data_IF_278567238747
#
_entry.id   IF_278567238747
#
_cell.length_a   1.000
_cell.length_b   1.000
_cell.length_c   1.000
_cell.angle_alpha   90.00
_cell.angle_beta   90.00
_cell.angle_gamma   90.00
#
_symmetry.space_group_name_H-M   'P 1'
#
loop_
_entity.id
_entity.type
_entity.pdbx_description
1 polymer ?
#
# COMPACT_ATOMS: atom_id res chain seq x y z
N UNK A 1 6.28 -16.83 -2.46
CA UNK A 1 5.46 -16.46 -1.74
C UNK A 1 4.12 -16.44 -2.93
N UNK A 2 2.50 -17.16 -3.06
CA UNK A 2 1.62 -16.58 -3.31
C UNK A 2 1.61 -15.56 -3.60
N UNK A 3 1.98 -14.49 -5.09
CA UNK A 3 1.06 -13.02 -5.15
C UNK A 3 -0.11 -12.64 -4.44
N UNK A 4 -0.21 -11.31 -3.79
CA UNK A 4 -1.35 -11.00 -3.51
C UNK A 4 -2.33 -10.91 -4.42
N UNK A 5 -3.11 -11.52 -4.99
CA UNK A 5 -4.16 -11.30 -6.59
C UNK A 5 -4.35 -10.18 -6.87
N UNK A 6 -3.81 -9.41 -7.63
CA UNK A 6 -3.71 -8.22 -8.08
C UNK A 6 -5.43 -7.99 -8.75
N UNK A 7 -5.62 -6.39 -7.10
CA UNK A 7 -7.40 -5.93 -7.43
C UNK A 7 -7.75 -5.20 -7.75
N UNK A 8 -6.72 -4.25 -8.35
CA UNK A 8 -6.83 -2.78 -9.15
C UNK A 8 -6.39 -3.00 -10.29
N UNK A 9 -7.00 -3.14 -11.79
CA UNK A 9 -7.01 -3.38 -13.26
C UNK A 9 -5.57 -2.76 -13.24
N UNK A 10 -4.53 -3.00 -14.06
CA UNK A 10 -3.16 -2.57 -14.16
C UNK A 10 -3.65 -0.99 -14.93
N UNK A 11 -4.37 -1.18 -16.39
CA UNK A 11 -4.71 0.00 -17.00
C UNK A 11 -5.12 1.18 -16.18
N UNK A 12 -5.65 1.05 -14.65
CA UNK A 12 -6.25 1.95 -14.03
C UNK A 12 -4.86 2.63 -12.75
N UNK A 13 -4.17 1.88 -12.45
CA UNK A 13 -2.89 2.10 -11.87
C UNK A 13 -1.90 2.94 -12.64
N UNK A 14 -1.81 2.50 -14.41
CA UNK A 14 -0.87 3.63 -15.30
C UNK A 14 -1.45 4.79 -15.70
N UNK A 15 -2.63 4.74 -15.18
CA UNK A 15 -3.48 6.16 -15.74
C UNK A 15 -3.74 7.00 -14.69
N UNK A 16 -3.29 6.45 -13.43
CA UNK A 16 -3.32 7.48 -12.36
C UNK A 16 -2.44 8.32 -11.70
N UNK A 17 -2.30 9.37 -10.91
CA UNK A 17 -1.91 9.88 -10.55
C UNK A 17 -1.07 9.73 -8.73
N UNK A 18 -1.42 8.66 -8.28
CA UNK A 18 -1.62 8.82 -6.71
C UNK A 18 -0.61 7.46 -6.29
N UNK A 19 -0.44 6.43 -6.45
CA UNK A 19 0.55 5.33 -5.85
C UNK A 19 1.85 5.81 -6.28
N UNK A 20 3.01 5.92 -6.12
CA UNK A 20 4.48 5.94 -6.68
C UNK A 20 5.16 7.53 -6.43
N UNK A 21 4.28 8.29 -5.88
CA UNK A 21 4.20 9.50 -5.79
C UNK A 21 3.94 9.71 -4.21
N UNK A 22 5.07 10.67 -3.45
CA UNK A 22 4.94 10.74 -1.57
C UNK A 22 4.89 12.12 -1.64
N UNK A 23 4.49 12.84 -0.64
CA UNK A 23 4.49 14.53 -0.31
C UNK A 23 5.72 14.35 0.17
N UNK A 24 6.37 14.04 0.86
CA UNK A 24 8.10 13.75 1.70
C UNK A 24 8.59 12.86 1.92
N UNK A 25 10.25 13.09 1.84
CA UNK A 25 11.24 11.99 1.63
C UNK A 25 10.98 11.09 2.58
N UNK A 26 10.97 11.21 4.01
CA UNK A 26 10.68 10.04 4.85
C UNK A 26 9.38 9.38 4.85
N UNK A 27 8.31 9.75 4.18
CA UNK A 27 6.66 9.49 4.44
C UNK A 27 7.04 7.72 4.26
N UNK A 28 5.75 7.87 5.67
CA UNK A 28 5.46 6.30 5.89
C UNK A 28 4.56 5.64 5.05
N UNK A 29 4.53 6.24 3.86
CA UNK A 29 3.69 5.73 2.89
C UNK A 29 4.81 4.99 1.36
N UNK A 30 6.00 5.32 1.91
CA UNK A 30 6.59 4.50 0.80
C UNK A 30 6.60 2.89 1.31
N UNK A 31 6.50 2.19 0.17
CA UNK A 31 6.56 0.74 0.44
C UNK A 31 7.48 0.56 1.02
N UNK A 32 7.38 -0.79 1.95
CA UNK A 32 8.24 -1.76 2.70
C UNK A 32 8.64 -2.83 1.76
N UNK A 33 10.02 -3.15 1.63
CA UNK A 33 10.01 -4.49 0.82
C UNK A 33 11.04 -5.16 2.26
N UNK A 34 10.93 -6.41 1.71
CA UNK A 34 11.65 -7.32 2.84
C UNK A 34 12.90 -7.89 2.00
N UNK A 35 13.48 -8.54 2.58
CA UNK A 35 15.39 -9.29 1.73
C UNK A 35 14.86 -9.69 0.77
N UNK A 36 14.03 -10.70 0.13
CA UNK A 36 13.75 -10.93 -0.83
C UNK A 36 13.01 -10.35 -1.92
N UNK A 37 12.20 -9.14 -1.64
CA UNK A 37 11.61 -8.39 -2.65
C UNK A 37 12.90 -7.39 -3.05
N UNK A 38 13.72 -7.14 -2.13
CA UNK A 38 14.47 -6.07 -2.48
C UNK A 38 15.54 -6.67 -3.53
N UNK A 39 16.12 -7.95 -3.42
CA UNK A 39 16.59 -8.47 -3.88
C UNK A 39 16.12 -8.83 -5.55
N UNK A 40 14.66 -9.42 -5.61
CA UNK A 40 14.03 -8.64 -7.08
C UNK A 40 14.17 -7.58 -7.10
N UNK A 41 13.81 -6.51 -6.63
CA UNK A 41 13.74 -5.38 -7.29
C UNK A 41 15.48 -4.79 -8.09
N UNK A 42 16.46 -5.32 -7.47
CA UNK A 42 17.56 -4.95 -7.89
C UNK A 42 17.46 -5.59 -9.45
N UNK A 43 17.37 -6.83 -9.02
CA UNK A 43 17.24 -7.76 -10.46
C UNK A 43 16.82 -7.28 -11.82
N UNK A 44 15.06 -6.61 -11.50
CA UNK A 44 14.77 -5.77 -12.26
C UNK A 44 14.81 -4.24 -12.61
N UNK A 45 16.00 -3.93 -11.78
CA UNK A 45 16.90 -2.64 -12.40
C UNK A 45 16.70 -1.75 -11.56
N UNK A 46 16.37 -1.73 -9.96
CA UNK A 46 16.35 -0.47 -8.98
C UNK A 46 17.56 -0.63 -8.37
N UNK A 47 18.35 0.67 -8.09
CA UNK A 47 19.58 0.97 -7.45
C UNK A 47 19.43 0.00 -6.39
N UNK A 48 20.77 -0.22 -5.99
CA UNK A 48 20.75 -1.30 -4.83
C UNK A 48 20.92 0.12 -3.18
N UNK A 49 21.21 1.09 -3.91
CA UNK A 49 21.50 2.15 -2.81
C UNK A 49 20.23 3.22 -2.54
N UNK A 50 18.76 2.54 -3.40
CA UNK A 50 17.75 3.26 -2.62
C UNK A 50 17.06 2.19 -1.41
N UNK A 51 17.78 1.31 -0.65
CA UNK A 51 17.69 0.30 0.32
C UNK A 51 18.60 0.25 1.02
N UNK A 52 18.26 1.33 2.64
CA UNK A 52 19.56 1.09 3.10
C UNK A 52 19.26 -0.05 4.25
N UNK A 53 18.37 -0.82 4.25
CA UNK A 53 18.87 -2.24 5.13
C UNK A 53 18.70 -3.20 4.00
N UNK A 54 19.13 -3.59 3.49
CA UNK A 54 19.05 -5.16 2.94
C UNK A 54 18.50 -6.39 3.51
N UNK A 55 18.10 -6.41 5.03
CA UNK A 55 17.51 -6.73 5.60
C UNK A 55 16.08 -7.68 5.27
N UNK A 56 15.53 -5.90 5.08
CA UNK A 56 14.21 -4.68 4.79
C UNK A 56 13.91 -3.58 5.36
N UNK A 57 13.80 -2.73 4.21
CA UNK A 57 13.19 -1.35 4.84
C UNK A 57 12.41 -0.78 3.69
N UNK A 58 11.97 0.33 3.95
CA UNK A 58 10.99 1.59 3.04
C UNK A 58 11.95 1.76 2.07
N UNK A 59 11.69 1.98 0.90
CA UNK A 59 12.20 2.49 -0.14
C UNK A 59 13.13 3.85 0.00
N UNK A 60 13.78 4.37 -0.37
CA UNK A 60 14.26 5.77 -0.71
C UNK A 60 14.10 6.22 -1.97
N UNK A 61 13.05 6.98 -1.67
CA UNK A 61 12.21 8.27 -2.81
C UNK A 61 13.67 9.08 -3.28
N UNK A 62 13.00 9.51 -4.62
CA UNK A 62 13.67 10.64 -5.21
C UNK A 62 13.12 11.75 -5.66
N UNK A 63 13.66 13.07 -5.27
CA UNK A 63 13.07 14.54 -5.34
C UNK A 63 12.45 14.49 -6.80
N UNK A 64 11.10 14.95 -7.18
CA UNK A 64 10.51 14.99 -8.36
C UNK A 64 11.13 15.83 -9.07
N UNK A 65 11.31 16.07 -10.55
CA UNK A 65 12.06 17.14 -11.23
C UNK A 65 10.90 18.74 -11.25
N UNK A 66 10.18 18.38 -11.14
CA UNK A 66 8.99 19.77 -10.62
C UNK A 66 9.55 20.42 -9.64
N UNK A 67 10.70 19.59 -8.66
CA UNK A 67 10.39 20.49 -6.81
C UNK A 67 9.76 20.12 -6.43
N UNK A 68 8.38 19.41 -6.62
CA UNK A 68 7.38 19.15 -5.43
C UNK A 68 7.25 17.39 -5.15
N UNK A 69 7.27 17.47 -3.90
CA UNK A 69 7.40 16.38 -3.34
C UNK A 69 8.31 15.26 -3.88
N UNK A 70 7.96 13.66 -3.87
CA UNK A 70 8.74 12.64 -3.92
C UNK A 70 8.42 11.61 -5.26
N UNK A 71 9.31 10.92 -5.29
CA UNK A 71 8.94 9.68 -6.28
C UNK A 71 9.50 8.57 -5.63
N UNK A 72 8.94 7.18 -5.80
CA UNK A 72 9.80 5.90 -6.25
C UNK A 72 10.52 5.74 -7.27
N UNK A 73 12.04 5.06 -6.91
CA UNK A 73 12.52 5.39 -7.94
C UNK A 73 12.35 4.11 -8.94
N UNK A 74 11.70 3.24 -8.76
CA UNK A 74 10.69 2.41 -9.88
C UNK A 74 9.84 2.94 -10.70
N UNK A 75 9.70 3.65 -10.38
CA UNK A 75 8.60 5.00 -11.25
C UNK A 75 9.16 5.67 -12.35
N UNK A 76 8.51 5.69 -13.47
CA UNK A 76 9.30 5.92 -14.73
C UNK A 76 8.20 7.13 -14.96
N UNK A 77 8.81 8.30 -14.97
CA UNK A 77 7.48 9.48 -15.43
C UNK A 77 7.15 9.52 -16.73
N UNK A 78 7.84 9.16 -17.62
CA UNK A 78 7.67 9.35 -19.16
C UNK A 78 6.75 8.41 -19.85
N UNK A 79 6.02 7.38 -19.36
CA UNK A 79 5.45 6.40 -19.34
C UNK A 79 4.20 6.17 -18.20
N UNK A 80 4.20 6.57 -17.32
CA UNK A 80 3.95 6.60 -15.83
C UNK A 80 3.46 5.05 -15.04
N UNK A 81 4.68 4.77 -15.41
CA UNK A 81 4.83 2.73 -15.09
C UNK A 81 5.67 2.54 -14.19
N UNK A 82 5.17 1.73 -13.48
CA UNK A 82 6.33 0.97 -12.34
C UNK A 82 7.03 -0.17 -13.29
N UNK A 83 8.50 0.46 -13.18
CA UNK A 83 9.48 -0.43 -13.74
C UNK A 83 9.24 -2.04 -13.49
N UNK A 84 9.55 -2.13 -12.24
CA UNK A 84 8.94 -3.39 -11.28
C UNK A 84 7.82 -3.94 -11.07
N UNK A 85 6.88 -3.44 -11.78
CA UNK A 85 5.35 -3.62 -11.55
C UNK A 85 5.02 -5.44 -11.26
N UNK A 86 5.67 -6.36 -11.89
CA UNK A 86 5.58 -7.38 -12.08
C UNK A 86 6.44 -8.54 -10.54
N UNK A 87 7.18 -7.63 -10.14
CA UNK A 87 7.73 -8.01 -9.15
C UNK A 87 7.81 -6.42 -7.81
N UNK A 88 7.00 -6.24 -7.77
CA UNK A 88 6.25 -5.16 -6.79
C UNK A 88 6.09 -5.65 -5.43
N UNK A 89 6.90 -5.73 -4.31
CA UNK A 89 6.78 -5.47 -2.77
C UNK A 89 5.21 -6.28 -2.68
N UNK A 90 5.21 -6.90 -1.38
CA UNK A 90 4.03 -7.34 -0.85
C UNK A 90 3.16 -5.95 -0.32
N UNK A 91 3.40 -5.02 0.40
CA UNK A 91 3.08 -3.75 0.38
C UNK A 91 2.72 -3.19 -0.68
N UNK A 92 3.32 -2.75 -1.87
CA UNK A 92 2.58 -2.40 -3.52
C UNK A 92 1.57 -3.21 -4.09
N UNK A 93 1.68 -4.48 -3.66
CA UNK A 93 1.07 -5.79 -3.90
C UNK A 93 -0.82 -5.52 -3.19
N UNK A 94 -0.76 -4.99 -1.97
CA UNK A 94 -1.78 -5.15 -1.20
C UNK A 94 -2.68 -3.85 -1.31
N UNK A 95 -1.87 -2.69 -1.86
CA UNK A 95 -2.43 -1.66 -1.84
C UNK A 95 -4.01 -1.97 -3.41
N UNK A 96 -4.98 -1.13 -3.04
CA UNK A 96 -5.18 0.12 -1.93
C UNK A 96 -5.84 -0.85 -0.79
N UNK A 97 -5.34 -1.66 -0.26
CA UNK A 97 -5.83 -2.38 1.05
C UNK A 97 -4.79 -1.56 1.83
N UNK A 98 -4.96 -1.49 3.18
CA UNK A 98 -3.74 -0.38 3.91
C UNK A 98 -3.77 -1.26 5.20
N UNK A 99 -2.45 -1.78 5.71
CA UNK A 99 -2.55 -2.45 7.40
C UNK A 99 -2.27 -1.23 7.62
N UNK A 100 -2.74 -0.76 9.03
CA UNK A 100 -2.57 0.52 9.75
C UNK A 100 -2.84 0.38 11.06
N UNK A 101 -2.27 0.88 12.29
CA UNK A 101 -2.77 0.33 13.87
C UNK A 101 -4.13 1.21 13.96
N UNK A 102 -4.84 1.22 14.60
CA UNK A 102 -5.78 2.54 14.75
C UNK A 102 -5.49 4.19 15.60
N UNK A 103 -5.87 4.84 15.79
CA UNK A 103 -5.36 5.78 16.21
C UNK A 103 -4.98 5.93 17.82
N UNK A 104 -5.59 4.60 18.39
CA UNK A 104 -4.75 4.24 19.58
C UNK A 104 -3.94 4.03 19.64
N UNK A 105 -2.99 3.41 18.55
CA UNK A 105 -2.47 2.24 18.34
C UNK A 105 -2.51 1.23 19.60
N UNK A 106 -3.51 0.68 19.56
CA UNK A 106 -4.40 -0.51 20.59
C UNK A 106 -4.35 -2.11 19.65
N UNK A 107 -4.77 -1.26 18.24
CA UNK A 107 -5.56 -2.62 17.20
C UNK A 107 -4.81 -2.64 15.80
N UNK A 108 -4.55 -3.48 15.00
CA UNK A 108 -3.78 -3.88 13.63
C UNK A 108 -5.36 -3.53 12.92
N UNK A 109 -5.67 -2.59 12.01
CA UNK A 109 -6.59 -2.54 11.27
C UNK A 109 -6.45 -2.81 9.86
N UNK A 110 -7.68 -3.30 9.02
CA UNK A 110 -7.43 -3.59 7.26
C UNK A 110 -8.10 -2.26 7.17
N UNK A 111 -7.61 -1.41 6.21
CA UNK A 111 -8.69 -0.78 5.57
C UNK A 111 -8.35 -0.38 4.53
N UNK A 112 -9.49 0.72 3.51
CA UNK A 112 -9.04 0.88 1.97
C UNK A 112 -8.50 2.48 2.20
N UNK A 113 -7.57 2.87 1.29
CA UNK A 113 -6.86 3.80 1.02
C UNK A 113 -8.03 4.56 0.02
N UNK A 114 -9.04 5.74 0.49
CA UNK A 114 -9.88 6.84 -0.19
C UNK A 114 -9.20 7.31 -1.17
N UNK A 115 -8.58 7.47 -1.13
CA UNK A 115 -7.07 8.61 -2.45
C UNK A 115 -7.26 7.50 -4.26
N UNK A 116 -7.15 6.28 -3.75
CA UNK A 116 -7.48 5.11 -4.88
C UNK A 116 -8.65 5.64 -5.49
N UNK A 117 -7.83 5.99 -6.95
CA UNK A 117 -9.90 6.36 -7.84
C UNK A 117 -10.47 4.72 -8.08
N UNK A 118 -9.82 3.68 -8.28
CA UNK A 118 -10.57 2.32 -8.48
C UNK A 118 -11.48 2.03 -7.50
N UNK A 119 -11.48 2.08 -6.35
CA UNK A 119 -12.69 2.71 -5.50
C UNK A 119 -13.27 3.55 -4.91
N UNK A 120 -13.01 4.82 -5.56
CA UNK A 120 -14.11 5.85 -5.20
C UNK A 120 -15.27 5.31 -6.01
N UNK A 121 -16.30 5.93 -5.51
CA UNK A 121 -17.83 5.69 -5.58
C UNK A 121 -18.13 6.06 -7.12
N UNK A 122 -17.31 7.24 -7.64
CA UNK A 122 -17.21 7.03 -9.29
C UNK A 122 -16.50 6.23 -10.19
N UNK A 123 -16.80 4.76 -9.30
CA UNK A 123 -16.50 3.43 -10.61
C UNK A 123 -17.54 2.98 -11.63
N UNK A 124 -17.91 4.01 -12.30
CA UNK A 124 -18.29 4.14 -13.48
C UNK A 124 -18.96 5.44 -14.42
N UNK A 125 -17.83 5.82 -15.04
CA UNK A 125 -18.52 6.79 -16.21
C UNK A 125 -18.43 8.24 -15.79
N UNK A 126 -17.43 8.52 -14.29
CA UNK A 126 -17.29 9.97 -14.33
C UNK A 126 -16.07 10.65 -14.41
N UNK A 127 -15.89 11.77 -14.73
CA UNK A 127 -14.92 12.29 -15.06
C UNK A 127 -14.29 12.40 -13.90
N UNK A 128 -12.69 12.53 -13.95
CA UNK A 128 -11.64 12.45 -12.85
C UNK A 128 -11.72 13.64 -12.40
N UNK A 129 -12.53 14.76 -11.94
CA UNK A 129 -12.21 16.00 -11.64
C UNK A 129 -12.91 16.37 -10.32
N UNK A 130 -13.79 15.68 -9.73
CA UNK A 130 -14.44 15.79 -8.24
C UNK A 130 -14.06 14.62 -7.05
N UNK A 131 -13.31 16.24 -6.29
CA UNK A 131 -13.14 16.47 -5.09
C UNK A 131 -13.66 15.68 -4.01
N UNK A 132 -13.73 14.02 -3.70
CA UNK A 132 -14.36 12.70 -3.17
C UNK A 132 -14.15 13.28 -1.58
N UNK A 133 -13.50 14.35 -0.78
CA UNK A 133 -12.73 14.39 0.10
C UNK A 133 -14.12 15.69 0.74
N UNK A 134 -14.95 16.02 0.02
CA UNK A 134 -16.18 16.63 0.13
C UNK A 134 -17.56 15.53 0.64
N UNK A 135 -17.75 14.23 0.49
CA UNK A 135 -18.46 13.55 0.73
C UNK A 135 -18.99 12.61 2.03
N UNK A 136 -20.08 13.44 2.53
CA UNK A 136 -19.91 12.77 4.46
C UNK A 136 -20.22 11.32 4.82
N UNK A 137 -20.58 10.89 3.49
CA UNK A 137 -20.70 8.98 3.22
C UNK A 137 -20.28 8.59 2.45
N UNK A 138 -19.21 7.97 2.55
CA UNK A 138 -18.73 7.16 1.03
C UNK A 138 -19.58 6.25 0.79
N UNK A 139 -20.49 5.72 -0.12
CA UNK A 139 -21.67 5.24 -0.86
C UNK A 139 -20.87 3.46 -0.18
N UNK A 140 -21.59 2.76 -0.61
CA UNK A 140 -21.33 1.36 -0.18
C UNK A 140 -20.27 0.46 -1.09
N UNK A 141 -19.48 0.28 -1.19
CA UNK A 141 -18.65 -0.36 -1.84
C UNK A 141 -19.07 -1.88 -2.90
N UNK A 142 -18.87 -1.97 -3.69
CA UNK A 142 -19.25 -3.33 -4.83
C UNK A 142 -19.09 -4.45 -4.13
N UNK A 143 -20.30 -5.60 -3.68
CA UNK A 143 -19.85 -6.44 -2.77
C UNK A 143 -18.58 -7.42 -3.40
N UNK A 144 -18.08 -7.43 -4.41
CA UNK A 144 -17.12 -8.11 -4.62
C UNK A 144 -15.59 -7.58 -4.18
N UNK A 145 -15.75 -6.32 -4.03
CA UNK A 145 -14.38 -5.48 -3.44
C UNK A 145 -14.41 -5.72 -2.14
N UNK A 146 -15.87 -6.06 -1.51
CA UNK A 146 -15.84 -6.39 0.16
C UNK A 146 -15.53 -7.55 0.24
N UNK A 147 -16.09 -8.48 -0.71
CA UNK A 147 -15.36 -10.16 -0.29
C UNK A 147 -14.01 -10.30 -0.69
N UNK A 148 -13.59 -9.39 -1.65
CA UNK A 148 -11.98 -9.28 -1.44
C UNK A 148 -11.27 -9.14 -0.20
N UNK A 149 -11.55 -8.01 0.17
CA UNK A 149 -11.10 -7.66 1.26
C UNK A 149 -11.47 -8.68 2.27
N UNK A 150 -12.62 -9.37 2.84
CA UNK A 150 -12.64 -10.23 3.28
C UNK A 150 -11.72 -11.37 3.38
N UNK A 151 -11.47 -12.32 1.91
CA UNK A 151 -10.55 -12.86 1.79
C UNK A 151 -8.81 -12.52 2.15
N UNK A 152 -8.77 -11.46 2.12
CA UNK A 152 -7.37 -10.79 2.26
C UNK A 152 -6.86 -10.61 4.00
N UNK A 153 -8.13 -10.02 4.36
CA UNK A 153 -8.10 -9.84 6.24
C UNK A 153 -8.09 -11.54 6.55
N UNK A 154 -8.55 -12.15 6.11
CA UNK A 154 -8.28 -14.00 6.55
C UNK A 154 -7.36 -14.07 6.27
N UNK A 155 -6.49 -14.35 5.28
CA UNK A 155 -5.16 -14.78 5.10
C UNK A 155 -4.34 -13.79 6.48
N UNK A 156 -4.61 -12.62 6.23
CA UNK A 156 -3.72 -11.56 7.38
C UNK A 156 -3.73 -12.27 8.71
N UNK A 157 -4.83 -12.89 8.65
CA UNK A 157 -5.40 -13.20 10.37
C UNK A 157 -4.41 -14.89 10.47
N UNK A 158 -3.95 -15.28 9.28
CA UNK A 158 -3.40 -16.93 9.36
C UNK A 158 -2.51 -17.09 8.33
N UNK A 159 -1.57 -17.83 8.34
CA UNK A 159 -0.54 -18.60 7.26
C UNK A 159 0.42 -17.63 6.83
N UNK A 160 1.43 -18.01 5.65
CA UNK A 160 2.54 -16.77 5.09
C UNK A 160 2.31 -15.30 5.15
N UNK A 161 1.39 -14.85 4.91
CA UNK A 161 0.98 -13.47 5.26
C UNK A 161 1.45 -13.37 6.40
N UNK A 162 0.27 -13.37 7.56
CA UNK A 162 0.49 -12.93 8.74
C UNK A 162 1.95 -13.40 9.21
N UNK A 163 2.87 -14.89 8.93
CA UNK A 163 4.17 -15.03 9.11
C UNK A 163 4.96 -13.45 8.39
N UNK A 164 4.29 -13.40 7.38
CA UNK A 164 5.86 -11.92 7.18
C UNK A 164 5.27 -10.88 7.82
N UNK A 165 4.12 -10.41 7.76
CA UNK A 165 3.73 -9.27 8.96
C UNK A 165 4.77 -9.32 10.29
N UNK A 166 4.76 -10.43 11.17
CA UNK A 166 5.07 -10.75 12.22
C UNK A 166 6.90 -10.24 12.39
N UNK A 167 7.76 -10.82 10.66
CA UNK A 167 8.47 -11.09 10.35
C UNK A 167 8.78 -9.33 10.15
N UNK A 168 8.18 -8.83 9.59
CA UNK A 168 8.61 -7.10 9.34
C UNK A 168 7.36 -6.37 9.72
N UNK A 169 7.60 -5.78 11.56
CA UNK A 169 6.15 -5.08 11.48
C UNK A 169 5.92 -3.79 10.80
N UNK A 170 6.77 -3.41 10.58
CA UNK A 170 6.85 -1.94 9.35
C UNK A 170 6.33 -1.81 8.22
N UNK A 171 5.55 -3.22 7.75
CA UNK A 171 4.15 -3.22 6.74
C UNK A 171 3.08 -2.72 7.24
N UNK A 172 3.04 -2.62 9.00
CA UNK A 172 2.08 -1.66 9.62
C UNK A 172 2.37 -0.79 9.27
N UNK A 173 1.38 0.12 9.27
CA UNK A 173 1.83 2.01 8.83
C UNK A 173 1.05 3.04 10.07
N UNK A 174 1.55 3.94 10.25
CA UNK A 174 0.86 4.85 11.34
C UNK A 174 -0.88 5.01 10.93
N UNK A 175 -1.62 5.03 12.02
CA UNK A 175 -2.52 5.62 11.47
C UNK A 175 -3.22 6.79 10.04
N UNK A 176 -4.50 6.60 9.84
CA UNK A 176 -4.61 7.53 8.35
C UNK A 176 -5.96 7.70 8.52
N UNK A 177 -6.05 9.06 8.61
CA UNK A 177 -7.83 9.55 8.59
C UNK A 177 -8.09 9.84 7.15
N UNK A 178 -7.67 9.21 6.33
CA UNK A 178 -8.41 9.15 4.61
C UNK A 178 -8.82 7.44 4.57
N UNK A 179 -8.36 6.46 5.59
CA UNK A 179 -8.25 4.88 5.40
C UNK A 179 -9.62 4.77 6.22
N UNK A 180 -10.83 3.97 4.82
CA UNK A 180 -12.10 3.82 5.21
C UNK A 180 -11.76 2.28 5.93
N UNK A 181 -11.84 2.14 7.48
CA UNK A 181 -11.70 0.55 8.06
C UNK A 181 -12.72 -0.61 7.68
N UNK A 182 -12.05 -1.32 7.04
CA UNK A 182 -13.23 -2.50 6.55
C UNK A 182 -12.93 -3.57 7.86
N UNK A 183 -11.75 -4.29 8.73
CA UNK A 183 -11.91 -4.34 9.23
C UNK A 183 -10.78 -4.83 10.75
N UNK A 184 -11.10 -5.20 12.17
CA UNK A 184 -9.55 -4.79 13.11
C UNK A 184 -9.25 -6.83 12.49
N UNK A 185 -7.98 -7.03 13.13
CA UNK A 185 -7.29 -8.08 12.60
C UNK A 185 -6.67 -8.54 14.09
N UNK A 186 -7.43 -9.09 15.07
CA UNK A 186 -6.75 -9.30 16.08
C UNK A 186 -5.79 -10.27 16.38
N UNK A 187 -5.26 -11.71 15.58
CA UNK A 187 -4.63 -12.42 15.69
C UNK A 187 -3.23 -11.40 15.53
N UNK A 188 -3.41 -10.98 14.49
CA UNK A 188 -2.27 -10.49 13.88
C UNK A 188 -2.27 -9.40 14.95
N UNK A 189 -2.93 -8.55 15.63
CA UNK A 189 -2.66 -7.60 16.49
C UNK A 189 -1.70 -8.04 17.64
N UNK A 190 -2.05 -9.64 18.05
CA UNK A 190 -1.39 -10.36 19.35
C UNK A 190 -0.36 -10.77 19.27
N UNK A 191 0.01 -11.06 17.94
CA UNK A 191 0.95 -11.65 17.78
C UNK A 191 2.23 -10.83 17.19
N UNK A 192 2.12 -9.62 16.45
CA UNK A 192 2.78 -8.32 16.63
C UNK A 192 3.43 -7.64 17.30
N UNK A 193 2.24 -7.81 19.15
CA UNK A 193 2.29 -7.33 19.72
C UNK A 193 2.62 -5.35 19.91
N UNK A 194 2.04 -4.69 20.62
CA UNK A 194 3.07 -3.43 20.75
C UNK A 194 3.79 -2.89 20.62
N UNK A 195 4.40 -2.38 19.85
CA UNK A 195 5.98 -1.71 19.69
C UNK A 195 5.94 -1.20 21.71
N UNK A 196 6.72 -1.77 22.49
CA UNK A 196 6.98 -1.11 23.82
C UNK A 196 6.72 0.16 23.54
N UNK A 197 5.67 0.59 24.90
CA UNK A 197 5.67 1.98 24.96
C UNK A 197 6.63 2.66 25.82
#
# INVERSE_FOLDING_TARGET
MSAVPQFVPSRICFNCDVCCRFPERDSFLRPYFTRSEIEMAIQHGVSPEHFANRGGSQIEVVPHPSGEGYLCPAFDLSTSRCRIYEARPFDCQLYPLVLMWDDRHDEIQLGWDTKCPFLSPAGSDVPFSQDLSKLTVPPPLPEEIMQQAKRVADRLEEGAWHDQIIQHPHLVTPFQDDVVILRSLPRLTNAVGRPNA
#
